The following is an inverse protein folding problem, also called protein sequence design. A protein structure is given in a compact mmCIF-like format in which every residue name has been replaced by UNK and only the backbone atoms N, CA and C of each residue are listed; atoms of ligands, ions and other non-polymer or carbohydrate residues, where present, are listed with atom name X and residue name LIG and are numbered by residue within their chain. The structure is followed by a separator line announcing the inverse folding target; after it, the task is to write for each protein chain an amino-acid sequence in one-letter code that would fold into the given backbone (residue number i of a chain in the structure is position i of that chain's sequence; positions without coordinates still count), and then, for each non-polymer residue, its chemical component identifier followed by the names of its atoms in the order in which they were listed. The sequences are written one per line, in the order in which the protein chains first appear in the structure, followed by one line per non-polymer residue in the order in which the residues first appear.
data_IF_881913359297
#
_entry.id   IF_881913359297
#
_cell.length_a   1.000
_cell.length_b   1.000
_cell.length_c   1.000
_cell.angle_alpha   90.00
_cell.angle_beta   90.00
_cell.angle_gamma   90.00
#
_symmetry.space_group_name_H-M   'P 1'
#
loop_
_entity.id
_entity.type
_entity.pdbx_description
1 polymer ?
#
# COMPACT_ATOMS: atom_id res chain seq x y z
N UNK A 1 -9.47 30.82 -8.51
CA UNK A 1 -9.67 30.96 -6.95
C UNK A 1 -9.39 29.81 -6.18
N UNK A 2 -10.85 28.81 -6.00
CA UNK A 2 -11.39 27.70 -5.74
C UNK A 2 -10.24 26.01 -5.38
N UNK A 3 -9.89 26.22 -7.09
CA UNK A 3 -9.01 24.98 -7.79
C UNK A 3 -7.75 25.21 -7.20
N UNK A 4 -6.80 26.71 -6.96
CA UNK A 4 -5.96 27.11 -6.87
C UNK A 4 -5.11 26.98 -5.51
N UNK A 5 -6.82 27.12 -4.60
CA UNK A 5 -6.13 27.16 -3.15
C UNK A 5 -6.44 25.72 -2.18
N UNK A 6 -7.24 24.82 -3.90
CA UNK A 6 -6.72 23.34 -3.21
C UNK A 6 -5.47 23.06 -3.84
N UNK A 7 -5.04 23.64 -5.01
CA UNK A 7 -3.33 22.80 -5.03
C UNK A 7 -2.64 23.63 -4.18
N UNK A 8 -2.15 24.17 -3.49
CA UNK A 8 -1.88 25.04 -2.69
C UNK A 8 -1.68 24.48 -1.08
N UNK A 9 -3.27 23.75 -0.75
CA UNK A 9 -3.26 23.26 0.44
C UNK A 9 -2.42 21.89 0.17
N UNK A 10 -2.64 21.39 -0.98
CA UNK A 10 -2.14 20.02 -1.27
C UNK A 10 -0.78 19.97 -1.03
N UNK A 11 0.02 20.98 -2.06
CA UNK A 11 1.34 21.26 -1.65
C UNK A 11 2.20 21.42 -0.32
N UNK A 12 1.55 22.31 0.67
CA UNK A 12 1.60 22.19 1.97
C UNK A 12 1.62 20.58 2.27
N UNK A 13 0.66 20.53 2.14
CA UNK A 13 0.39 18.87 3.18
C UNK A 13 1.66 18.12 2.43
N UNK A 14 1.97 17.68 1.52
CA UNK A 14 2.89 16.91 0.69
C UNK A 14 4.17 17.80 1.37
N UNK A 15 4.65 18.60 1.38
CA UNK A 15 5.73 19.07 2.21
C UNK A 15 6.09 18.63 3.62
N UNK A 16 5.00 19.28 4.43
CA UNK A 16 4.92 18.78 5.53
C UNK A 16 5.01 17.13 5.81
N UNK A 17 4.53 16.23 4.83
CA UNK A 17 4.67 14.88 4.61
C UNK A 17 6.07 14.53 4.55
N UNK A 18 6.96 14.89 3.24
CA UNK A 18 8.19 15.02 3.18
C UNK A 18 8.83 15.31 4.55
N UNK A 19 8.76 16.35 5.24
CA UNK A 19 9.76 16.95 6.41
C UNK A 19 9.32 15.51 7.47
N UNK A 20 8.30 15.03 7.23
CA UNK A 20 8.05 13.63 8.52
C UNK A 20 8.73 12.59 7.69
N UNK A 21 8.89 11.95 6.71
CA UNK A 21 9.51 11.24 6.37
C UNK A 21 10.93 10.83 5.86
N UNK A 22 11.71 12.65 5.93
CA UNK A 22 13.32 12.67 6.05
C UNK A 22 13.80 12.50 7.97
N UNK A 23 12.63 12.72 8.42
CA UNK A 23 12.80 12.26 10.10
C UNK A 23 12.70 10.87 10.27
N UNK A 24 11.54 10.37 9.65
CA UNK A 24 11.45 9.15 9.80
C UNK A 24 12.92 8.15 9.32
N UNK A 25 12.92 8.27 8.44
CA UNK A 25 13.97 7.81 7.55
C UNK A 25 15.59 7.90 8.05
N UNK A 26 15.65 9.31 8.85
CA UNK A 26 16.68 9.44 9.48
C UNK A 26 17.13 8.73 11.03
N UNK A 27 16.38 8.59 11.64
CA UNK A 27 15.77 7.48 12.36
C UNK A 27 15.69 6.21 12.78
N UNK A 28 15.61 5.63 11.63
CA UNK A 28 16.06 4.52 10.99
C UNK A 28 17.38 3.89 10.81
N UNK A 29 18.00 3.61 12.11
CA UNK A 29 19.47 2.87 11.26
C UNK A 29 19.55 1.51 9.99
N UNK A 30 19.85 2.19 9.22
CA UNK A 30 19.86 0.91 7.90
C UNK A 30 21.04 0.74 7.12
N UNK A 31 22.17 1.54 8.39
CA UNK A 31 23.56 1.00 7.47
C UNK A 31 24.07 0.33 8.14
N UNK A 32 24.86 -1.04 7.10
CA UNK A 32 24.80 -2.58 7.64
C UNK A 32 23.76 -3.53 8.24
N UNK A 33 22.73 -2.88 7.60
CA UNK A 33 21.64 -3.77 7.49
C UNK A 33 20.84 -4.47 6.64
N UNK A 34 19.92 -5.01 6.86
CA UNK A 34 19.24 -5.76 5.78
C UNK A 34 17.98 -5.47 5.66
N UNK A 35 17.77 -4.18 4.70
CA UNK A 35 16.32 -3.22 4.77
C UNK A 35 15.50 -4.01 3.42
N UNK A 36 14.58 -3.85 3.53
CA UNK A 36 13.25 -3.94 2.61
C UNK A 36 12.55 -2.53 2.91
N UNK A 37 12.11 -2.23 1.69
CA UNK A 37 10.52 -1.20 1.67
C UNK A 37 9.38 -2.14 0.56
N UNK A 38 8.50 -2.35 1.38
CA UNK A 38 7.52 -3.00 0.98
C UNK A 38 6.81 -2.00 0.34
N UNK A 39 6.13 -1.45 -1.28
CA UNK A 39 5.07 -0.77 -1.42
C UNK A 39 3.66 -1.73 -2.16
N UNK A 40 2.84 -1.85 -1.49
CA UNK A 40 1.99 -2.52 -1.53
C UNK A 40 0.40 -1.52 -2.36
N UNK A 41 0.09 -1.51 -3.58
CA UNK A 41 -0.44 -0.80 -4.21
C UNK A 41 0.04 0.38 -4.90
N UNK A 42 1.53 -0.48 -5.90
CA UNK A 42 2.30 0.61 -6.65
C UNK A 42 1.79 1.38 -7.44
N UNK A 43 0.99 0.72 -8.23
CA UNK A 43 0.35 1.35 -9.05
C UNK A 43 0.90 1.47 -10.34
N UNK A 44 1.29 2.52 -10.61
CA UNK A 44 2.47 3.08 -11.92
C UNK A 44 3.97 3.33 -11.21
N UNK A 45 4.06 2.84 -9.76
CA UNK A 45 5.26 3.13 -8.86
C UNK A 45 5.28 4.49 -8.43
N UNK A 46 4.45 5.04 -8.43
CA UNK A 46 4.23 6.43 -7.99
C UNK A 46 5.24 6.67 -6.26
N UNK A 47 4.68 5.59 -5.28
CA UNK A 47 5.09 5.27 -4.10
C UNK A 47 6.97 5.39 -3.91
N UNK A 48 6.58 3.83 -5.21
CA UNK A 48 7.77 3.91 -5.07
C UNK A 48 9.25 4.81 -5.49
N UNK A 49 8.66 5.36 -6.61
CA UNK A 49 9.59 6.57 -7.35
C UNK A 49 9.44 7.57 -6.38
N UNK A 50 8.57 8.00 -5.62
CA UNK A 50 8.42 9.09 -4.70
C UNK A 50 9.65 8.23 -3.17
N UNK A 51 9.34 7.26 -2.32
CA UNK A 51 9.79 6.78 -0.99
C UNK A 51 11.18 6.56 -1.81
N UNK A 52 11.99 6.13 -2.66
CA UNK A 52 13.10 5.44 -3.06
C UNK A 52 14.52 7.37 -2.72
N UNK A 53 13.60 8.35 -2.69
CA UNK A 53 14.18 9.24 -2.10
C UNK A 53 14.77 9.51 -1.06
N UNK A 54 14.05 9.11 0.12
CA UNK A 54 14.43 8.57 1.23
C UNK A 54 14.82 7.61 2.07
N UNK A 55 13.83 6.31 1.42
CA UNK A 55 14.51 5.01 1.58
C UNK A 55 15.77 4.33 0.36
N UNK A 56 16.91 5.33 0.85
CA UNK A 56 17.81 4.55 -0.77
C UNK A 56 17.81 3.64 -1.51
N UNK A 57 17.86 3.28 -2.37
CA UNK A 57 17.87 1.78 -2.90
C UNK A 57 19.64 1.28 -2.95
N UNK A 58 20.40 1.63 -2.42
CA UNK A 58 21.64 1.35 -2.00
C UNK A 58 21.66 0.44 -0.77
N UNK A 59 20.89 0.66 0.23
CA UNK A 59 20.23 0.58 1.31
C UNK A 59 19.34 -0.14 1.46
N UNK A 60 18.23 -0.62 0.76
CA UNK A 60 17.06 -1.15 0.76
C UNK A 60 17.21 -1.69 -0.62
N UNK A 61 16.51 -3.09 -0.56
CA UNK A 61 15.58 -4.09 -1.19
C UNK A 61 13.89 -3.44 -1.33
N UNK A 62 13.21 -3.28 -2.74
CA UNK A 62 12.52 -3.61 -2.73
C UNK A 62 11.17 -4.18 -3.19
N UNK A 63 10.08 -4.71 -2.50
CA UNK A 63 8.81 -5.47 -3.28
C UNK A 63 7.61 -4.11 -3.41
N UNK A 64 7.77 -4.34 -5.22
CA UNK A 64 6.76 -3.58 -5.45
C UNK A 64 5.23 -5.00 -5.62
N UNK A 65 3.78 -4.64 -5.28
CA UNK A 65 2.89 -5.36 -5.64
C UNK A 65 1.75 -4.38 -6.01
N UNK A 66 1.49 -5.40 -7.72
CA UNK A 66 -0.12 -4.37 -7.91
C UNK A 66 -0.59 -5.96 -8.90
N UNK A 67 -1.78 -5.59 -8.06
CA UNK A 67 -2.71 -6.75 -8.90
C UNK A 67 -2.81 -6.64 -10.01
N UNK A 68 -3.31 -4.99 -10.33
CA UNK A 68 -3.91 -4.71 -11.94
C UNK A 68 -2.82 -5.58 -13.23
N UNK A 69 -3.34 -6.18 -14.06
CA UNK A 69 -2.79 -6.95 -14.96
C UNK A 69 -2.35 -6.19 -15.78
N UNK A 70 -3.02 -4.90 -16.03
CA UNK A 70 -2.58 -4.11 -17.11
C UNK A 70 -1.38 -3.40 -16.76
N UNK A 71 -0.87 -2.75 -16.11
CA UNK A 71 0.47 -2.26 -15.14
C UNK A 71 1.33 -2.95 -15.38
N UNK A 72 1.42 -4.37 -15.73
CA UNK A 72 2.69 -5.46 -15.36
C UNK A 72 3.78 -4.92 -16.38
N UNK A 73 3.25 -4.36 -17.69
CA UNK A 73 4.00 -4.17 -18.84
C UNK A 73 4.72 -3.24 -18.54
N UNK A 74 3.98 -1.84 -17.96
CA UNK A 74 4.46 -0.17 -17.65
C UNK A 74 5.25 -0.66 -16.74
N UNK A 75 5.14 -1.33 -15.43
CA UNK A 75 6.21 -1.76 -14.66
C UNK A 75 7.00 -2.43 -14.76
N UNK A 76 7.61 -2.83 -15.43
CA UNK A 76 8.75 -3.76 -15.83
C UNK A 76 9.41 -2.71 -16.54
N UNK A 77 9.02 -1.87 -17.71
CA UNK A 77 9.44 -1.39 -18.60
C UNK A 77 10.36 0.10 -17.67
N UNK A 78 9.39 1.00 -17.32
CA UNK A 78 9.55 1.41 -16.48
C UNK A 78 10.33 1.91 -15.23
N UNK A 79 10.27 0.45 -14.35
CA UNK A 79 10.51 0.75 -12.92
C UNK A 79 11.88 -0.44 -13.28
N UNK A 80 11.37 -1.89 -13.51
CA UNK A 80 12.17 -2.63 -13.26
C UNK A 80 13.57 -2.80 -14.27
N UNK A 81 13.15 -2.59 -15.16
CA UNK A 81 14.23 -2.44 -16.51
C UNK A 81 14.88 -1.24 -15.87
N UNK A 82 14.69 -0.10 -15.52
CA UNK A 82 15.63 1.23 -15.46
C UNK A 82 16.35 0.99 -14.03
N UNK A 83 15.64 0.22 -13.43
CA UNK A 83 16.65 0.16 -11.82
C UNK A 83 17.07 -1.24 -12.21
N UNK A 84 17.47 -2.07 -12.85
CA UNK A 84 17.64 -3.35 -12.81
C UNK A 84 19.27 -3.69 -12.48
N UNK A 85 19.80 -2.94 -11.91
CA UNK A 85 21.61 -2.62 -10.90
C UNK A 85 20.97 -2.96 -9.55
N UNK A 86 19.37 -2.54 -8.93
CA UNK A 86 18.70 -2.56 -7.53
C UNK A 86 18.13 -3.60 -7.27
N UNK A 87 18.44 -4.08 -6.29
CA UNK A 87 17.33 -5.38 -5.61
C UNK A 87 16.11 -4.97 -5.48
N UNK A 88 15.18 -4.99 -6.95
CA UNK A 88 13.50 -5.01 -7.00
C UNK A 88 13.02 -6.02 -7.23
N UNK A 89 12.11 -6.29 -6.51
CA UNK A 89 10.84 -7.60 -7.42
C UNK A 89 9.68 -7.10 -7.23
N UNK A 90 9.30 -7.14 -8.49
CA UNK A 90 7.67 -7.15 -8.43
C UNK A 90 6.56 -8.20 -8.53
N UNK A 91 5.82 -8.35 -7.64
CA UNK A 91 4.41 -8.69 -7.56
C UNK A 91 3.75 -8.58 -8.22
N UNK A 92 2.79 -9.19 -9.59
CA UNK A 92 1.56 -9.02 -10.19
C UNK A 92 0.04 -10.06 -9.94
N UNK A 93 0.61 -9.21 -8.35
CA UNK A 93 -0.75 -9.55 -7.20
C UNK A 93 -1.50 -9.11 -6.25
N UNK A 94 -2.26 -9.16 -5.44
CA UNK A 94 -2.95 -8.44 -4.52
C UNK A 94 -2.23 -9.22 -3.13
N UNK A 95 -2.20 -8.01 -2.14
CA UNK A 95 -1.76 -8.52 -0.81
C UNK A 95 -3.53 -8.98 -0.43
N UNK A 96 -3.08 -10.04 0.08
CA UNK A 96 -4.02 -10.75 1.09
C UNK A 96 -3.91 -11.49 2.22
N UNK A 97 -4.31 -12.33 2.97
CA UNK A 97 -4.48 -12.70 4.59
C UNK A 97 -4.05 -14.34 3.68
N UNK A 98 -4.48 -14.87 2.67
CA UNK A 98 -3.88 -16.22 1.99
C UNK A 98 -3.83 -16.54 0.89
N UNK A 99 -3.41 -17.23 -0.20
CA UNK A 99 -2.87 -17.18 -1.37
C UNK A 99 -3.91 -17.93 -2.00
N UNK A 100 -4.76 -17.42 -2.79
CA UNK A 100 -6.36 -17.09 -3.75
C UNK A 100 -6.21 -16.50 -4.27
N UNK A 101 -7.58 -16.44 -5.37
CA UNK A 101 -7.73 -15.68 -6.05
C UNK A 101 -9.26 -15.01 -5.75
N UNK A 102 -9.15 -13.75 -6.30
CA UNK A 102 -10.15 -12.58 -5.95
C UNK A 102 -10.82 -12.19 -7.15
N UNK A 103 -12.05 -11.50 -7.02
CA UNK A 103 -12.41 -10.91 -8.29
C UNK A 103 -11.83 -9.30 -7.94
N UNK A 104 -11.35 -8.75 -8.89
CA UNK A 104 -10.66 -7.36 -8.85
C UNK A 104 -12.11 -6.47 -9.52
N UNK A 105 -12.26 -5.15 -9.13
CA UNK A 105 -13.34 -4.73 -9.26
C UNK A 105 -12.91 -3.20 -9.67
N UNK A 106 -13.45 -2.28 -10.63
CA UNK A 106 -13.21 -0.76 -11.19
C UNK A 106 -12.23 -0.99 -12.01
N UNK A 107 -12.25 -1.61 -12.93
CA UNK A 107 -11.11 -1.53 -14.01
C UNK A 107 -12.09 -1.38 -15.68
N UNK A 108 -13.34 -2.25 -15.56
CA UNK A 108 -14.13 -2.36 -16.51
C UNK A 108 -15.41 -0.71 -16.17
N UNK A 109 -15.85 -0.95 -14.93
CA UNK A 109 -16.68 -0.04 -14.39
C UNK A 109 -16.47 1.41 -14.21
N UNK A 110 -15.41 1.38 -13.95
CA UNK A 110 -14.99 3.12 -13.71
C UNK A 110 -14.32 3.61 -15.31
N UNK A 111 -14.77 5.18 -15.00
CA UNK A 111 -14.87 5.47 -16.47
C UNK A 111 -12.93 6.12 -16.55
N UNK A 112 -12.35 5.96 -15.52
CA UNK A 112 -10.86 5.80 -15.64
C UNK A 112 -10.26 4.88 -16.21
N UNK A 113 -10.98 3.75 -16.80
CA UNK A 113 -10.95 2.76 -17.40
C UNK A 113 -9.84 1.60 -17.10
N UNK A 114 -8.80 1.02 -18.10
CA UNK A 114 -7.90 -0.37 -17.25
C UNK A 114 -6.96 0.07 -16.28
N UNK A 115 -6.59 1.67 -16.39
CA UNK A 115 -5.68 2.19 -15.83
C UNK A 115 -5.68 3.01 -14.20
N UNK A 116 -7.33 2.45 -14.02
CA UNK A 116 -7.74 2.77 -12.46
C UNK A 116 -7.31 2.89 -11.16
N UNK A 117 -6.76 3.75 -10.64
CA UNK A 117 -6.51 4.25 -9.45
C UNK A 117 -7.04 3.27 -8.01
N UNK A 118 -8.56 3.00 -8.54
CA UNK A 118 -9.60 2.92 -7.29
C UNK A 118 -10.03 1.48 -7.17
N UNK A 119 -9.10 0.76 -7.98
CA UNK A 119 -9.44 -0.43 -8.52
C UNK A 119 -9.35 -1.17 -7.19
N UNK A 120 -10.47 -2.28 -7.01
CA UNK A 120 -9.95 -3.50 -5.32
C UNK A 120 -10.95 -4.57 -6.06
N UNK A 121 -9.83 -5.50 -4.83
CA UNK A 121 -10.41 -6.97 -4.56
C UNK A 121 -11.46 -6.47 -3.27
N UNK A 122 -12.30 -5.40 -2.73
CA UNK A 122 -13.30 -5.05 -1.81
C UNK A 122 -14.29 -4.89 -2.76
N UNK A 123 -15.39 -5.50 -2.90
CA UNK A 123 -16.38 -5.66 -3.66
C UNK A 123 -17.43 -4.37 -3.28
N UNK A 124 -17.75 -3.83 -2.05
CA UNK A 124 -18.02 -2.64 -1.14
C UNK A 124 -17.13 -1.27 -1.72
N UNK A 125 -15.77 -1.14 -1.82
CA UNK A 125 -15.04 -0.23 -2.04
C UNK A 125 -15.43 0.96 -3.30
N UNK A 126 -15.39 2.23 -3.52
CA UNK A 126 -15.85 2.95 -4.44
C UNK A 126 -16.85 2.90 -5.13
N UNK A 127 -17.83 2.52 -4.45
CA UNK A 127 -19.44 2.39 -5.01
C UNK A 127 -20.11 3.14 -5.26
N UNK A 128 -19.14 4.81 -4.54
CA UNK A 128 -19.92 6.25 -5.19
C UNK A 128 -19.69 6.37 -6.44
N UNK A 129 -18.47 5.75 -7.18
CA UNK A 129 -17.94 5.87 -7.87
C UNK A 129 -18.30 5.30 -9.39
N UNK A 130 -19.00 3.79 -8.94
CA UNK A 130 -19.10 3.10 -10.35
C UNK A 130 -20.06 1.81 -9.68
N UNK A 131 -21.15 1.28 -10.36
CA UNK A 131 -21.92 0.52 -9.85
C UNK A 131 -21.19 -0.98 -10.25
N UNK A 132 -20.63 -1.72 -9.07
CA UNK A 132 -20.03 -2.90 -8.70
C UNK A 132 -21.11 -4.07 -9.59
N UNK A 133 -20.12 -4.20 -10.89
CA UNK A 133 -20.29 -5.64 -11.60
C UNK A 133 -20.00 -6.50 -12.08
N UNK A 134 -19.98 -8.05 -11.24
CA UNK A 134 -19.54 -8.94 -10.53
C UNK A 134 -19.24 -10.05 -12.24
N UNK A 135 -20.02 -9.77 -13.40
CA UNK A 135 -19.54 -10.11 -14.78
C UNK A 135 -18.41 -9.34 -15.34
N UNK A 136 -18.14 -8.06 -15.09
CA UNK A 136 -17.46 -7.12 -15.73
C UNK A 136 -15.79 -7.23 -14.50
N UNK A 137 -15.94 -7.82 -13.46
CA UNK A 137 -15.00 -7.68 -12.98
C UNK A 137 -13.73 -8.82 -13.43
N UNK A 138 -12.65 -8.88 -13.21
CA UNK A 138 -11.44 -9.91 -13.48
C UNK A 138 -10.81 -10.62 -12.69
N UNK A 139 -10.64 -11.60 -12.92
CA UNK A 139 -9.88 -12.85 -11.57
C UNK A 139 -8.12 -12.16 -11.24
N UNK A 140 -7.94 -11.53 -9.96
CA UNK A 140 -6.59 -11.66 -9.77
C UNK A 140 -6.02 -12.72 -9.09
N UNK A 141 -4.96 -13.01 -8.90
CA UNK A 141 -4.30 -14.09 -8.19
C UNK A 141 -3.73 -12.84 -6.83
N UNK A 142 -3.87 -13.53 -5.61
CA UNK A 142 -3.89 -13.08 -4.05
C UNK A 142 -2.42 -14.27 -3.27
N UNK A 143 -1.82 -13.44 -2.79
CA UNK A 143 -0.52 -13.63 -2.45
C UNK A 143 -0.48 -13.57 -0.50
N UNK A 144 -0.41 -14.88 0.12
CA UNK A 144 -0.59 -14.42 1.88
C UNK A 144 0.22 -13.56 1.99
N UNK A 145 0.27 -12.15 2.58
CA UNK A 145 1.36 -11.28 2.97
C UNK A 145 1.64 -11.38 4.52
N UNK A 146 0.57 -11.70 5.33
CA UNK A 146 1.20 -12.47 6.62
C UNK A 146 2.08 -13.54 6.75
N UNK A 147 2.10 -14.65 6.13
CA UNK A 147 3.49 -15.26 5.61
C UNK A 147 4.75 -15.03 5.18
N UNK A 148 4.36 -13.90 4.17
CA UNK A 148 5.47 -13.45 3.25
C UNK A 148 6.06 -12.38 4.55
N UNK A 149 5.03 -11.84 5.43
CA UNK A 149 6.26 -10.96 6.30
C UNK A 149 6.80 -11.62 7.73
N UNK A 150 5.92 -13.00 7.96
CA UNK A 150 6.99 -13.97 8.92
C UNK A 150 8.17 -14.51 7.99
N UNK A 151 8.54 -14.71 6.80
CA UNK A 151 9.92 -14.93 6.26
C UNK A 151 10.62 -14.10 6.06
N UNK A 152 10.59 -12.92 6.87
CA UNK A 152 11.30 -11.71 6.42
C UNK A 152 12.09 -11.44 7.74
N UNK A 153 11.82 -12.69 8.91
CA UNK A 153 12.60 -12.41 10.30
C UNK A 153 14.25 -12.51 9.96
N UNK A 154 14.77 -12.20 9.01
CA UNK A 154 16.54 -12.35 8.36
C UNK A 154 16.22 -10.69 8.32
N UNK A 155 15.54 -9.64 7.87
CA UNK A 155 15.49 -8.43 8.09
C UNK A 155 15.73 -7.51 9.39
N UNK A 156 16.43 -6.51 9.65
CA UNK A 156 16.38 -5.91 10.26
C UNK A 156 15.38 -4.78 10.27
N UNK A 157 15.05 -4.01 9.13
CA UNK A 157 14.27 -3.02 8.77
C UNK A 157 12.84 -3.04 8.16
N UNK A 158 11.75 -3.38 8.14
CA UNK A 158 10.78 -3.61 7.27
C UNK A 158 10.06 -2.13 7.18
N UNK A 159 10.23 -1.86 6.29
CA UNK A 159 8.82 -0.27 5.74
C UNK A 159 8.25 -0.74 4.71
N UNK A 160 7.16 -0.46 5.28
CA UNK A 160 6.14 -0.41 4.36
C UNK A 160 5.10 0.49 4.10
N UNK A 161 4.94 0.77 2.72
CA UNK A 161 3.32 1.61 2.03
C UNK A 161 2.30 0.68 1.56
N UNK A 162 0.97 0.92 2.73
CA UNK A 162 -0.23 0.02 2.26
C UNK A 162 -1.31 1.40 2.15
N UNK A 163 -1.08 1.06 0.60
CA UNK A 163 -2.25 1.82 -0.57
C UNK A 163 -3.28 0.43 -0.85
N UNK A 164 -4.12 -0.06 -1.27
CA UNK A 164 -4.44 -0.97 -1.32
C UNK A 164 -6.31 -1.54 -1.19
N UNK A 165 -6.32 0.03 -1.95
CA UNK A 165 -8.08 0.12 -2.00
C UNK A 165 -8.91 -0.89 -1.17
N UNK A 166 -8.96 -0.56 -0.08
CA UNK A 166 -10.04 -1.16 1.02
C UNK A 166 -9.42 -2.47 2.16
N UNK A 167 -8.57 -3.10 1.26
CA UNK A 167 -7.66 -4.37 1.67
C UNK A 167 -7.19 -3.83 3.11
N UNK A 168 -6.55 -2.68 3.36
CA UNK A 168 -5.53 -2.41 4.73
C UNK A 168 -6.36 -2.83 5.95
N UNK A 169 -7.60 -2.76 5.75
CA UNK A 169 -8.21 -3.34 7.41
C UNK A 169 -8.05 -4.82 7.47
N UNK A 170 -7.91 -6.04 6.58
CA UNK A 170 -7.79 -6.61 7.26
C UNK A 170 -6.17 -7.94 7.16
N UNK A 171 -5.39 -6.81 6.27
CA UNK A 171 -3.97 -6.99 6.19
C UNK A 171 -3.69 -6.51 7.88
N UNK A 172 -3.41 -5.43 8.32
CA UNK A 172 -3.62 -4.71 9.61
C UNK A 172 -3.92 -4.90 10.49
N UNK A 173 -5.01 -5.31 10.36
CA UNK A 173 -5.66 -6.74 11.78
C UNK A 173 -4.76 -8.15 11.67
N UNK A 174 -4.67 -8.40 11.02
CA UNK A 174 -3.70 -9.78 10.39
C UNK A 174 -2.75 -9.35 10.83
N UNK A 175 -1.87 -8.41 11.22
CA UNK A 175 -0.45 -7.85 10.96
C UNK A 175 -0.44 -8.29 13.04
N UNK A 176 -1.20 -7.15 13.22
CA UNK A 176 -1.69 -6.98 14.77
C UNK A 176 -1.94 -8.57 15.51
N UNK A 177 -2.86 -9.20 14.71
CA UNK A 177 -2.82 -10.36 15.52
C UNK A 177 -1.80 -11.84 15.58
N UNK A 178 -0.61 -11.50 14.16
CA UNK A 178 0.46 -12.00 14.29
C UNK A 178 1.85 -11.73 15.05
N UNK A 179 1.34 -10.05 15.91
CA UNK A 179 2.56 -9.35 15.89
C UNK A 179 3.77 -10.08 16.62
N UNK A 180 3.81 -11.13 17.47
CA UNK A 180 4.46 -11.72 17.94
C UNK A 180 5.78 -12.35 17.25
N UNK A 181 4.91 -13.08 16.01
CA UNK A 181 6.03 -13.66 14.54
C UNK A 181 6.00 -12.31 13.50
N UNK A 182 5.83 -11.73 13.51
CA UNK A 182 6.07 -10.54 12.53
C UNK A 182 6.76 -9.73 13.60
N UNK A 183 8.27 -9.63 12.54
CA UNK A 183 9.55 -8.51 13.74
C UNK A 183 10.45 -7.47 12.91
N UNK A 184 10.34 -6.85 13.50
CA UNK A 184 11.01 -5.48 12.60
C UNK A 184 10.46 -4.60 11.67
N UNK A 185 9.03 -4.43 11.91
CA UNK A 185 8.52 -3.57 11.18
C UNK A 185 8.75 -2.06 11.56
N UNK A 186 9.38 -1.44 10.91
CA UNK A 186 10.19 0.11 11.65
C UNK A 186 8.82 1.44 11.03
N UNK A 187 8.27 0.83 10.08
CA UNK A 187 7.19 1.86 10.01
C UNK A 187 6.19 1.48 8.90
N UNK A 188 5.13 2.14 9.47
CA UNK A 188 3.82 1.83 8.03
C UNK A 188 3.53 3.13 7.69
N UNK A 189 3.60 3.32 6.51
CA UNK A 189 2.95 4.30 5.65
C UNK A 189 1.62 3.98 5.01
N UNK A 190 0.58 4.89 5.73
CA UNK A 190 -0.70 4.01 5.58
C UNK A 190 -1.89 5.19 5.05
N UNK A 191 -2.37 4.42 4.43
CA UNK A 191 -3.80 5.41 3.17
C UNK A 191 -4.62 4.42 3.80
N UNK A 192 -6.26 5.13 4.65
CA UNK A 192 -7.30 4.51 5.04
C UNK A 192 -8.51 4.49 3.94
N UNK A 193 -8.77 3.73 3.74
CA UNK A 193 -10.13 3.67 2.63
C UNK A 193 -11.64 3.70 3.15
N UNK A 194 -11.91 4.25 4.66
CA UNK A 194 -13.05 3.74 4.64
C UNK A 194 -14.43 5.08 4.31
N UNK A 195 -13.68 6.26 3.97
CA UNK A 195 -14.82 7.10 3.35
C UNK A 195 -14.78 6.76 1.52
N UNK A 196 -14.95 5.98 1.21
CA UNK A 196 -14.81 5.11 -0.21
C UNK A 196 -15.37 4.16 -0.36
N UNK A 197 -15.84 3.33 0.87
CA UNK A 197 -17.01 2.41 1.08
C UNK A 197 -18.45 3.06 1.13
N UNK A 198 -18.85 1.55 1.17
CA UNK A 198 -20.60 2.10 0.98
C UNK A 198 -21.29 2.87 2.03
N UNK A 199 -22.09 3.33 2.01
CA UNK A 199 -22.68 4.32 3.04
C UNK A 199 -23.16 3.46 4.23
N UNK A 200 -23.42 2.16 3.82
CA UNK A 200 -23.79 1.12 5.45
C UNK A 200 -22.73 0.91 5.73
N UNK A 201 -21.79 0.37 5.18
CA UNK A 201 -20.41 -0.20 5.58
C UNK A 201 -19.29 0.89 6.20
N UNK A 202 -19.53 2.15 5.95
CA UNK A 202 -18.30 3.53 5.68
C UNK A 202 -18.59 3.54 7.32
N UNK A 203 -19.42 3.72 8.67
CA UNK A 203 -19.01 3.23 9.92
C UNK A 203 -19.07 2.65 10.88
N UNK A 204 -18.62 0.83 9.88
CA UNK A 204 -18.27 0.07 10.34
C UNK A 204 -16.95 -0.06 10.02
N UNK A 205 -16.35 0.32 8.63
CA UNK A 205 -14.93 0.61 8.09
C UNK A 205 -14.51 1.63 9.34
N UNK A 206 -14.87 3.07 9.90
CA UNK A 206 -14.41 4.12 10.42
C UNK A 206 -13.91 3.40 12.12
N UNK A 207 -14.61 2.39 12.35
CA UNK A 207 -15.11 2.13 13.64
C UNK A 207 -13.38 1.30 13.50
N UNK A 208 -12.92 0.52 12.84
CA UNK A 208 -11.95 -0.92 12.64
C UNK A 208 -11.24 -0.03 12.78
N UNK A 209 -10.82 1.67 11.48
CA UNK A 209 -9.82 2.27 11.67
C UNK A 209 -8.79 2.76 12.65
N UNK A 210 -10.29 2.90 13.76
CA UNK A 210 -10.21 3.80 15.35
C UNK A 210 -9.51 2.41 15.91
N UNK A 211 -10.12 0.84 15.96
CA UNK A 211 -9.18 -0.28 16.53
C UNK A 211 -7.95 -0.02 15.71
N UNK A 212 -7.53 -0.27 14.56
CA UNK A 212 -6.17 -0.36 13.80
C UNK A 212 -5.35 0.32 14.64
N UNK A 213 -5.58 1.99 14.50
CA UNK A 213 -4.67 2.72 15.27
C UNK A 213 -4.40 2.79 16.95
N UNK A 214 -5.23 2.21 17.23
CA UNK A 214 -4.64 2.49 18.71
C UNK A 214 -4.28 1.24 18.96
N UNK A 215 -4.27 -0.04 18.25
CA UNK A 215 -3.81 -1.12 18.02
C UNK A 215 -2.03 -1.01 17.96
N UNK A 216 -1.77 -0.69 16.72
CA UNK A 216 -0.97 0.04 16.62
C UNK A 216 0.21 0.46 17.48
N UNK A 217 -1.06 1.63 17.73
CA UNK A 217 0.04 2.58 18.95
C UNK A 217 0.51 1.62 20.20
N UNK A 218 -0.24 0.56 20.45
CA UNK A 218 -0.69 -0.84 21.65
C UNK A 218 0.69 -1.35 21.38
N UNK A 219 0.74 -1.69 20.24
CA UNK A 219 2.29 -2.89 19.86
C UNK A 219 3.47 -2.04 19.50
N UNK A 220 3.23 -0.70 19.21
CA UNK A 220 4.47 0.06 19.15
C UNK A 220 5.01 -0.02 17.83
N UNK A 221 4.16 -0.07 17.03
CA UNK A 221 4.26 0.16 15.21
C UNK A 221 3.98 1.10 14.93
N UNK A 222 4.59 1.94 14.68
CA UNK A 222 5.04 3.30 14.01
C UNK A 222 4.20 3.08 12.83
N UNK A 223 3.47 4.92 12.76
CA UNK A 223 2.54 4.48 10.93
C UNK A 223 2.10 6.46 11.12
N UNK A 224 2.48 6.51 9.84
CA UNK A 224 2.18 7.93 9.45
C UNK A 224 0.95 7.98 8.09
N UNK A 225 -0.33 8.34 7.89
CA UNK A 225 -1.15 8.37 7.20
C UNK A 225 -0.21 9.04 6.23
N UNK A 226 -0.71 8.40 4.61
CA UNK A 226 -0.50 8.46 3.57
C UNK A 226 -1.41 9.11 2.72
N UNK A 227 -1.34 10.23 1.86
CA UNK A 227 -2.51 10.80 1.12
C UNK A 227 -2.46 10.46 0.03
#
# INVERSE_FOLDING_TARGET
MYKYLKNLVKEIIIFFLQIRIIYISKNINFKNKKNIFIDLGTNKGQGFLFFKKFFKMNYFEYLLVEPNPNLKNYINENIIYKYKNNKITFLSKAAYIENTKKKFFGLVEDDRGALSEGASIIRDHNSNMYDVNEEKSIEVDCFDFIEYLKKLKDYDNIVIKMDVEGSEYILLEKIIENITEIQNIKHIFLEFHSRFMNKDLKKKFHLREIYIKESLKKNKINYTLWI
#
